data_IF_816796191529
#
_entry.id   IF_816796191529
#
_cell.length_a   1.000
_cell.length_b   1.000
_cell.length_c   1.000
_cell.angle_alpha   90.00
_cell.angle_beta   90.00
_cell.angle_gamma   90.00
#
_symmetry.space_group_name_H-M   'P 1'
#
loop_
_entity.id
_entity.type
_entity.pdbx_description
1 polymer ?
#
# COMPACT_ATOMS: atom_id res chain seq x y z
N UNK A 1 21.40 34.12 11.52
CA UNK A 1 20.21 33.07 11.01
C UNK A 1 19.60 33.91 9.68
N UNK A 2 19.82 33.53 8.69
CA UNK A 2 20.06 34.33 7.38
C UNK A 2 18.27 34.09 6.80
N UNK A 3 16.96 35.34 6.96
CA UNK A 3 15.95 35.11 6.15
C UNK A 3 15.99 34.12 5.03
N UNK A 4 17.35 34.66 4.05
CA UNK A 4 17.56 33.84 2.65
C UNK A 4 17.75 32.97 2.71
N UNK A 5 17.78 31.68 3.76
CA UNK A 5 18.01 30.42 3.47
C UNK A 5 16.89 29.54 3.61
N UNK A 6 15.44 30.96 4.21
CA UNK A 6 14.26 30.27 4.32
C UNK A 6 13.70 30.54 3.29
N UNK A 7 13.67 31.58 2.54
CA UNK A 7 12.97 31.50 0.88
C UNK A 7 13.65 30.51 0.30
N UNK A 8 14.84 30.00 0.05
CA UNK A 8 15.02 29.01 -0.85
C UNK A 8 14.71 27.51 -0.47
N UNK A 9 14.95 27.42 1.09
CA UNK A 9 13.95 26.06 1.35
C UNK A 9 12.64 25.73 1.51
N UNK A 10 11.99 26.86 1.37
CA UNK A 10 10.47 26.84 0.87
C UNK A 10 10.24 26.73 -0.49
N UNK A 11 11.11 27.10 -1.38
CA UNK A 11 10.78 26.55 -2.88
C UNK A 11 11.12 25.61 -3.16
N UNK A 12 12.07 24.85 -2.77
CA UNK A 12 12.92 23.28 -2.59
C UNK A 12 11.32 22.50 -2.35
N UNK A 13 10.67 22.68 -0.87
CA UNK A 13 9.87 21.83 -0.03
C UNK A 13 8.54 22.30 -0.96
N UNK A 14 8.13 23.02 -1.61
CA UNK A 14 6.99 23.28 -2.83
C UNK A 14 7.33 22.42 -3.89
N UNK A 15 8.67 22.12 -4.81
CA UNK A 15 8.71 20.97 -5.81
C UNK A 15 8.66 19.48 -4.98
N UNK A 16 9.00 19.10 -3.70
CA UNK A 16 8.86 18.29 -3.18
C UNK A 16 7.74 17.38 -3.11
N UNK A 17 6.65 18.48 -2.68
CA UNK A 17 5.32 18.37 -2.64
C UNK A 17 4.74 18.03 -3.76
N UNK A 18 5.21 18.41 -5.10
CA UNK A 18 4.61 18.38 -6.28
C UNK A 18 5.49 17.01 -6.57
N UNK A 19 6.62 16.92 -6.74
CA UNK A 19 7.07 15.18 -7.03
C UNK A 19 6.70 14.26 -6.33
N UNK A 20 7.08 14.23 -4.70
CA UNK A 20 6.15 13.30 -4.23
C UNK A 20 4.71 13.15 -4.55
N UNK A 21 3.93 13.88 -4.53
CA UNK A 21 2.58 13.79 -5.14
C UNK A 21 2.21 12.84 -6.57
N UNK A 22 3.25 13.34 -7.49
CA UNK A 22 3.47 13.04 -8.90
C UNK A 22 3.46 11.47 -8.84
N UNK A 23 4.70 11.07 -7.45
CA UNK A 23 5.17 9.74 -8.00
C UNK A 23 4.18 9.00 -6.96
N UNK A 24 3.34 9.76 -6.44
CA UNK A 24 2.14 8.98 -5.28
C UNK A 24 0.94 9.19 -6.20
N UNK A 25 0.87 9.97 -6.82
CA UNK A 25 -0.78 9.42 -7.98
C UNK A 25 0.07 8.42 -8.98
N UNK A 26 1.25 8.57 -9.65
CA UNK A 26 1.49 7.51 -10.54
C UNK A 26 1.46 5.87 -9.63
N UNK A 27 2.07 6.14 -8.84
CA UNK A 27 1.69 4.54 -7.82
C UNK A 27 0.23 4.07 -7.56
N UNK A 28 -0.32 5.36 -7.55
CA UNK A 28 -2.02 4.40 -7.19
C UNK A 28 -2.68 4.11 -8.34
N UNK A 29 -1.75 4.93 -9.21
CA UNK A 29 -2.54 4.39 -11.10
C UNK A 29 -1.89 3.01 -11.16
N UNK A 30 -0.60 2.57 -10.82
CA UNK A 30 0.15 1.23 -11.19
C UNK A 30 -0.58 0.30 -9.69
N UNK A 31 -1.22 0.52 -8.52
CA UNK A 31 -1.52 -0.40 -7.82
C UNK A 31 -3.03 -0.85 -8.00
N UNK A 32 -3.80 0.23 -8.62
CA UNK A 32 -4.97 0.25 -9.42
C UNK A 32 -4.75 -0.84 -10.38
N UNK A 33 -4.13 -0.58 -11.55
CA UNK A 33 -4.20 -1.32 -12.47
C UNK A 33 -3.40 -3.41 -12.23
N UNK A 34 -2.33 -2.98 -11.24
CA UNK A 34 -1.95 -4.44 -10.93
C UNK A 34 -3.00 -5.18 -9.85
N UNK A 35 -3.86 -4.62 -8.92
CA UNK A 35 -4.56 -5.14 -8.35
C UNK A 35 -6.02 -5.70 -9.33
N UNK A 36 -6.30 -4.73 -10.25
CA UNK A 36 -7.18 -5.51 -11.65
C UNK A 36 -6.87 -6.61 -12.20
N UNK A 37 -5.74 -6.74 -11.98
CA UNK A 37 -5.03 -7.63 -12.76
C UNK A 37 -5.09 -8.85 -12.22
N UNK A 38 -4.97 -8.97 -10.79
CA UNK A 38 -4.73 -10.01 -9.70
C UNK A 38 -6.37 -10.47 -8.76
N UNK A 39 -7.13 -9.06 -9.10
CA UNK A 39 -8.55 -9.45 -8.05
C UNK A 39 -9.65 -9.31 -9.07
N UNK A 40 -9.21 -10.37 -10.31
CA UNK A 40 -10.05 -10.85 -11.52
C UNK A 40 -11.37 -11.57 -11.28
N UNK A 41 -12.02 -12.33 -10.20
CA UNK A 41 -12.37 -12.69 -9.42
C UNK A 41 -14.01 -12.19 -8.94
N UNK A 42 -14.01 -10.96 -8.77
CA UNK A 42 -14.72 -10.26 -8.06
C UNK A 42 -15.00 -9.15 -8.95
N UNK A 43 -16.06 -8.79 -9.89
CA UNK A 43 -16.56 -7.17 -10.59
C UNK A 43 -16.47 -6.34 -9.85
N UNK A 44 -15.83 -5.61 -8.88
CA UNK A 44 -16.38 -4.55 -8.02
C UNK A 44 -16.61 -3.46 -8.35
N UNK A 45 -16.20 -3.16 -9.42
CA UNK A 45 -16.57 -1.95 -10.46
C UNK A 45 -17.94 -1.98 -10.86
N UNK A 46 -18.28 -3.21 -10.94
CA UNK A 46 -19.98 -3.36 -10.87
C UNK A 46 -20.94 -3.36 -10.05
N UNK A 47 -20.26 -3.61 -8.62
CA UNK A 47 -20.84 -3.92 -7.58
C UNK A 47 -20.68 -2.94 -6.22
N UNK A 48 -19.30 -2.06 -6.74
CA UNK A 48 -19.57 -0.12 -6.57
C UNK A 48 -20.23 0.68 -7.49
N UNK A 49 -21.04 0.23 -8.64
CA UNK A 49 -21.80 1.14 -9.65
C UNK A 49 -23.27 0.86 -8.86
N UNK A 50 -23.51 -0.44 -8.26
CA UNK A 50 -25.02 -0.85 -7.87
C UNK A 50 -25.11 -0.14 -6.18
N UNK A 51 -23.97 0.47 -5.67
CA UNK A 51 -24.00 0.52 -4.23
C UNK A 51 -24.04 0.26 -3.41
N UNK A 52 -22.78 -1.09 -3.62
CA UNK A 52 -22.75 -2.16 -2.55
C UNK A 52 -21.41 -1.35 -1.25
N UNK A 53 -22.05 -0.98 -0.30
CA UNK A 53 -20.89 -0.70 0.70
C UNK A 53 -20.00 -1.03 1.07
N UNK A 54 -19.98 -2.71 1.32
CA UNK A 54 -19.10 -3.69 1.62
C UNK A 54 -18.05 -4.01 0.87
N UNK A 55 -18.38 -4.26 -1.09
CA UNK A 55 -17.17 -4.16 -1.50
C UNK A 55 -16.70 -2.58 -1.70
N UNK A 56 -16.94 -1.48 -1.59
CA UNK A 56 -16.24 -0.06 -1.36
C UNK A 56 -15.05 -0.04 -0.16
N UNK A 57 -15.71 -0.67 1.21
CA UNK A 57 -14.63 -0.77 2.01
C UNK A 57 -13.81 -1.98 2.00
N UNK A 58 -13.65 -2.56 1.20
CA UNK A 58 -12.93 -4.21 0.77
C UNK A 58 -11.93 -3.19 -0.02
N UNK A 59 -12.46 -2.75 -1.13
CA UNK A 59 -11.21 -1.86 -2.24
C UNK A 59 -10.72 -0.62 -1.73
N UNK A 60 -11.41 0.02 -0.60
CA UNK A 60 -10.66 1.04 0.70
C UNK A 60 -9.87 0.69 1.26
N UNK A 61 -9.72 -0.68 1.51
CA UNK A 61 -9.17 -1.79 2.44
C UNK A 61 -7.53 -1.58 1.75
N UNK A 62 -7.52 -2.12 0.55
CA UNK A 62 -6.32 -2.42 -0.38
C UNK A 62 -6.04 -1.21 -0.37
N UNK A 63 -6.45 0.19 -1.22
CA UNK A 63 -5.86 1.46 -1.34
C UNK A 63 -5.41 1.63 -0.58
N UNK A 64 -5.86 1.29 1.12
CA UNK A 64 -5.10 2.08 2.16
C UNK A 64 -3.52 1.24 2.67
N UNK A 65 -3.61 0.08 2.55
CA UNK A 65 -2.59 -0.80 2.72
C UNK A 65 -1.56 -0.65 1.30
N UNK A 66 -1.82 -0.32 0.50
CA UNK A 66 -1.33 0.11 -1.16
C UNK A 66 -0.62 1.04 -0.83
N UNK A 67 -1.27 1.64 -0.74
CA UNK A 67 -0.95 3.40 -0.21
C UNK A 67 0.49 3.45 1.20
N UNK A 68 0.08 2.93 2.28
CA UNK A 68 1.11 3.14 3.15
C UNK A 68 2.63 2.36 3.00
N UNK A 69 2.57 1.16 1.51
CA UNK A 69 3.60 0.31 1.40
C UNK A 69 4.26 1.47 0.38
N UNK A 70 3.88 2.36 -0.50
CA UNK A 70 4.07 3.26 -1.27
C UNK A 70 5.08 4.33 -0.84
N UNK A 71 3.75 5.23 0.30
CA UNK A 71 4.26 6.22 0.90
C UNK A 71 6.00 6.36 1.31
N UNK A 72 5.68 5.25 2.16
CA UNK A 72 7.38 4.83 2.52
C UNK A 72 8.59 5.30 1.63
N UNK A 73 8.52 4.22 0.33
CA UNK A 73 9.56 4.55 -0.90
C UNK A 73 9.22 5.71 -2.01
N UNK A 74 7.95 6.16 -2.03
CA UNK A 74 7.98 7.98 -2.69
C UNK A 74 8.51 8.72 -1.61
N UNK A 75 8.90 8.41 -0.19
CA UNK A 75 9.06 9.42 0.56
C UNK A 75 10.75 9.61 0.72
N UNK A 76 11.47 7.90 0.93
CA UNK A 76 12.83 7.79 0.26
C UNK A 76 13.36 8.54 -0.61
N UNK A 77 12.74 8.46 -1.89
CA UNK A 77 12.96 8.51 -3.10
C UNK A 77 12.99 10.39 -3.33
N UNK A 78 12.11 11.14 -2.28
CA UNK A 78 12.01 12.40 -2.27
C UNK A 78 12.86 13.23 -1.87
N UNK A 79 13.36 12.28 -1.17
CA UNK A 79 14.48 12.60 0.41
C UNK A 79 16.10 12.69 -0.66
N UNK A 80 15.84 11.58 -1.31
CA UNK A 80 17.41 11.63 -2.82
C UNK A 80 17.48 12.77 -3.08
N UNK A 81 16.59 13.21 -3.76
CA UNK A 81 16.37 14.01 -4.65
C UNK A 81 16.37 15.54 -4.06
N UNK A 82 16.63 15.79 -3.00
CA UNK A 82 16.01 17.52 -1.96
C UNK A 82 17.08 17.51 -0.63
N UNK A 83 17.79 16.71 -0.74
CA UNK A 83 19.11 16.74 0.56
C UNK A 83 20.18 17.64 0.10
N UNK A 84 20.38 18.25 -1.18
CA UNK A 84 21.25 19.04 -1.88
C UNK A 84 23.00 18.33 -1.75
N UNK A 85 22.64 16.91 -1.38
CA UNK A 85 23.56 15.70 -1.95
C UNK A 85 23.03 14.88 -2.70
N UNK A 86 22.79 14.12 -4.10
CA UNK A 86 22.26 13.02 -4.43
C UNK A 86 22.67 11.96 -3.21
N UNK A 87 21.96 11.66 -2.30
CA UNK A 87 21.99 10.36 -1.43
C UNK A 87 21.71 9.30 -2.05
N UNK A 88 22.26 8.84 -3.32
CA UNK A 88 22.01 7.46 -3.85
C UNK A 88 21.51 6.29 -3.04
N UNK A 89 22.30 5.99 -1.57
CA UNK A 89 21.61 5.41 -0.55
C UNK A 89 19.93 5.94 -0.38
N UNK A 90 19.32 7.11 0.47
CA UNK A 90 18.28 7.23 -0.36
C UNK A 90 17.53 7.43 -1.31
N UNK A 91 17.64 6.69 -2.63
CA UNK A 91 17.26 6.67 -3.82
C UNK A 91 17.47 4.85 -3.93
N UNK A 92 18.04 4.35 -3.37
CA UNK A 92 18.08 2.91 -3.59
C UNK A 92 17.32 2.37 -2.15
N UNK A 93 17.28 3.41 -1.43
CA UNK A 93 16.25 2.51 -0.30
C UNK A 93 14.82 3.02 -0.70
N UNK A 94 14.52 4.10 -1.71
CA UNK A 94 12.90 4.54 -1.83
C UNK A 94 12.92 3.41 -2.90
N UNK A 95 13.60 3.04 -3.80
CA UNK A 95 13.69 2.00 -5.21
C UNK A 95 13.50 0.47 -4.83
N UNK A 96 14.22 0.21 -3.32
CA UNK A 96 14.07 -1.11 -3.14
C UNK A 96 12.45 -1.03 -2.62
N UNK A 97 11.91 -0.19 -1.35
CA UNK A 97 10.84 0.04 -1.11
C UNK A 97 9.54 -0.26 -2.09
N UNK A 98 9.70 0.49 -3.90
CA UNK A 98 8.44 0.34 -4.70
C UNK A 98 8.76 -0.90 -5.49
N UNK A 99 10.09 -1.52 -5.39
CA UNK A 99 10.14 -2.48 -6.19
C UNK A 99 9.75 -4.10 -5.53
N UNK A 100 10.13 -4.30 -4.35
CA UNK A 100 9.97 -4.93 -3.73
C UNK A 100 8.61 -5.08 -2.75
N UNK A 101 8.44 -4.24 -1.73
CA UNK A 101 6.97 -3.72 -1.12
C UNK A 101 6.34 -3.65 -1.99
N UNK A 102 5.51 -3.14 -3.29
CA UNK A 102 4.57 -3.45 -3.99
C UNK A 102 4.43 -4.82 -4.14
N UNK A 103 5.14 -5.74 -4.91
CA UNK A 103 4.91 -7.15 -4.90
C UNK A 103 4.45 -7.44 -3.37
N UNK A 104 5.28 -7.67 -2.70
CA UNK A 104 4.81 -8.29 -1.41
C UNK A 104 3.55 -7.67 -0.84
N UNK A 105 2.75 -6.00 -0.78
CA UNK A 105 2.13 -6.13 -0.23
C UNK A 105 0.57 -6.95 -1.16
N UNK A 106 0.69 -6.84 -2.52
CA UNK A 106 -0.24 -7.58 -2.69
C UNK A 106 -0.19 -8.89 -2.76
N UNK A 107 0.92 -9.43 -2.38
CA UNK A 107 0.69 -11.02 -2.17
C UNK A 107 0.33 -11.08 -0.87
N UNK A 108 0.38 -10.45 0.38
CA UNK A 108 0.49 -10.12 1.25
C UNK A 108 -1.11 -9.58 1.26
N UNK A 109 -1.80 -9.41 0.67
CA UNK A 109 -3.29 -9.25 0.27
C UNK A 109 -4.54 -10.23 0.18
N UNK A 110 -3.69 -11.17 -1.04
CA UNK A 110 -3.94 -12.21 -1.27
C UNK A 110 -3.92 -13.47 -0.03
N UNK A 111 -2.70 -13.05 1.16
CA UNK A 111 -2.52 -14.23 1.89
C UNK A 111 -3.67 -13.68 3.25
N UNK A 112 -3.68 -12.00 3.55
CA UNK A 112 -4.86 -11.57 4.50
C UNK A 112 -6.27 -12.35 4.19
N UNK A 113 -6.85 -12.54 2.45
CA UNK A 113 -8.44 -12.75 2.23
C UNK A 113 -8.14 -14.63 2.64
N UNK A 114 -6.84 -15.34 2.24
CA UNK A 114 -6.62 -16.56 2.60
C UNK A 114 -7.10 -17.35 4.45
N UNK A 115 -6.33 -16.58 5.31
CA UNK A 115 -6.30 -16.54 6.87
C UNK A 115 -7.50 -15.92 7.25
N UNK A 116 -8.48 -15.27 6.86
CA UNK A 116 -9.35 -14.78 7.39
C UNK A 116 -10.77 -15.89 7.12
N UNK A 117 -10.62 -16.22 5.64
CA UNK A 117 -11.34 -17.69 5.06
C UNK A 117 -11.27 -18.80 5.79
N UNK A 118 -9.89 -19.15 6.11
CA UNK A 118 -9.28 -20.15 7.04
C UNK A 118 -10.06 -20.20 8.52
N UNK A 119 -9.79 -19.11 8.78
CA UNK A 119 -10.67 -18.54 10.41
C UNK A 119 -12.18 -18.47 10.52
N UNK A 120 -12.49 -18.22 9.43
CA UNK A 120 -14.42 -18.18 9.36
C UNK A 120 -15.10 -19.64 8.84
N UNK A 121 -14.03 -20.39 8.41
CA UNK A 121 -14.44 -21.94 7.90
C UNK A 121 -14.35 -22.64 8.81
N UNK A 122 -13.04 -22.57 9.49
CA UNK A 122 -13.08 -23.25 11.10
C UNK A 122 -13.81 -22.98 12.57
N UNK A 123 -14.52 -21.58 12.61
CA UNK A 123 -15.00 -21.16 13.24
C UNK A 123 -16.63 -21.54 12.89
N UNK A 124 -17.01 -21.66 11.93
CA UNK A 124 -18.43 -21.95 11.30
C UNK A 124 -18.79 -23.28 10.65
N UNK A 125 -17.72 -25.00 11.06
CA UNK A 125 -17.46 -25.74 10.62
C UNK A 125 -18.40 -26.83 10.95
N UNK A 126 -19.91 -25.93 11.00
CA UNK A 126 -21.74 -26.85 10.98
C UNK A 126 -22.59 -26.47 10.29
N UNK A 127 -22.79 -25.11 9.64
CA UNK A 127 -23.94 -25.02 9.03
C UNK A 127 -23.84 -24.24 7.41
N UNK A 128 -22.61 -25.21 6.61
CA UNK A 128 -22.15 -24.65 5.45
C UNK A 128 -23.17 -24.91 4.07
N UNK A 129 -23.64 -23.73 3.69
CA UNK A 129 -23.47 -22.57 3.04
C UNK A 129 -22.21 -22.21 2.58
N UNK A 130 -21.46 -22.72 1.38
CA UNK A 130 -19.89 -22.54 1.36
C UNK A 130 -19.95 -20.81 1.53
N UNK A 131 -18.95 -20.41 2.87
CA UNK A 131 -18.61 -18.94 2.97
C UNK A 131 -17.71 -18.40 1.35
N UNK A 132 -18.23 -18.09 0.70
CA UNK A 132 -17.18 -17.02 -0.31
C UNK A 132 -17.34 -15.77 0.48
N UNK A 133 -15.71 -15.44 0.36
CA UNK A 133 -15.32 -14.05 0.93
C UNK A 133 -16.86 -12.95 -0.31
N UNK A 134 -15.98 -13.49 -1.39
CA UNK A 134 -16.91 -12.92 -2.77
C UNK A 134 -18.47 -12.80 -3.01
N UNK A 135 -19.14 -13.83 -2.24
CA UNK A 135 -20.82 -13.92 -2.48
C UNK A 135 -20.75 -12.96 -1.11
N UNK A 136 -20.12 -12.77 0.25
CA UNK A 136 -20.49 -12.32 1.43
C UNK A 136 -20.50 -10.78 1.46
N UNK A 137 -19.68 -10.15 0.34
CA UNK A 137 -19.11 -8.89 -0.28
C UNK A 137 -20.46 -8.34 -0.80
N UNK A 138 -20.92 -9.94 -2.11
CA UNK A 138 -22.10 -8.86 -2.76
C UNK A 138 -23.36 -9.23 -2.00
N UNK A 139 -23.31 -9.85 -1.46
CA UNK A 139 -24.53 -10.02 -0.23
C UNK A 139 -24.89 -8.71 0.68
N UNK A 140 -23.53 -7.55 0.78
CA UNK A 140 -23.17 -6.42 1.04
C UNK A 140 -22.60 -6.25 2.88
N UNK A 141 -22.41 -7.65 3.28
CA UNK A 141 -22.11 -7.99 4.41
C UNK A 141 -20.87 -7.18 4.99
N UNK A 142 -20.49 -5.97 5.19
CA UNK A 142 -19.58 -5.08 5.54
C UNK A 142 -19.08 -5.46 6.73
N UNK A 143 -19.40 -5.96 7.66
CA UNK A 143 -18.20 -6.88 8.89
C UNK A 143 -17.51 -7.23 7.87
N UNK A 144 -17.78 -8.35 6.95
CA UNK A 144 -16.52 -9.21 6.62
C UNK A 144 -15.84 -7.66 6.04
N UNK A 145 -16.14 -6.77 5.23
CA UNK A 145 -15.62 -5.82 4.78
C UNK A 145 -14.48 -4.97 5.31
N UNK A 146 -14.88 -4.69 6.81
CA UNK A 146 -14.23 -3.80 7.48
C UNK A 146 -13.02 -4.87 8.07
N UNK A 147 -13.59 -6.22 8.27
CA UNK A 147 -12.26 -7.41 8.59
C UNK A 147 -11.22 -7.43 7.68
N UNK A 148 -11.77 -7.42 6.90
CA UNK A 148 -10.46 -7.25 5.44
C UNK A 148 -9.81 -5.97 5.26
N UNK A 149 -10.08 -5.09 5.41
CA UNK A 149 -9.82 -3.42 5.77
C UNK A 149 -8.68 -3.80 6.98
N UNK A 150 -9.19 -4.27 7.80
CA UNK A 150 -7.85 -4.16 8.96
C UNK A 150 -6.73 -5.15 8.97
N UNK A 151 -7.31 -6.10 8.34
CA UNK A 151 -6.16 -7.15 8.14
C UNK A 151 -5.35 -6.95 6.49
N UNK A 152 -5.88 -6.16 5.84
CA UNK A 152 -5.11 -5.77 4.80
C UNK A 152 -4.13 -4.60 5.27
N UNK A 153 -4.31 -3.45 6.00
CA UNK A 153 -3.85 -2.60 7.19
C UNK A 153 -2.72 -3.27 8.14
N UNK A 154 -3.44 -3.78 8.78
CA UNK A 154 -2.32 -4.52 9.32
C UNK A 154 -0.99 -5.41 8.88
N UNK A 155 -1.48 -6.03 7.54
CA UNK A 155 -0.56 -6.79 7.00
C UNK A 155 0.63 -6.00 6.27
N UNK A 156 0.15 -4.72 5.58
CA UNK A 156 1.00 -3.95 5.10
C UNK A 156 1.63 -3.17 5.74
N UNK A 157 1.38 -2.69 7.05
CA UNK A 157 2.16 -1.93 7.86
C UNK A 157 3.57 -3.13 8.41
N UNK A 158 3.33 -4.18 8.72
CA UNK A 158 4.44 -5.23 8.91
C UNK A 158 5.29 -5.38 7.34
N UNK A 159 4.58 -5.36 6.22
CA UNK A 159 5.49 -5.59 5.11
C UNK A 159 6.38 -4.26 4.92
N UNK A 160 5.80 -3.14 5.45
CA UNK A 160 6.61 -1.84 5.19
C UNK A 160 7.78 -1.61 6.07
N UNK A 161 7.25 -2.33 7.41
CA UNK A 161 8.36 -2.10 8.48
C UNK A 161 9.61 -2.89 8.23
N UNK A 162 8.91 -4.28 7.13
CA UNK A 162 10.36 -5.82 6.74
C UNK A 162 10.87 -5.21 5.75
N UNK A 163 10.21 -4.32 4.89
CA UNK A 163 11.03 -3.72 3.71
C UNK A 163 11.93 -2.73 4.11
N UNK A 164 11.45 -2.24 5.18
CA UNK A 164 12.72 -0.95 5.83
C UNK A 164 13.37 -1.56 6.78
N UNK A 165 13.58 -2.88 7.07
CA UNK A 165 14.54 -3.71 7.86
C UNK A 165 15.30 -4.26 7.19
N UNK A 166 15.26 -4.54 5.64
CA UNK A 166 16.14 -4.92 4.70
C UNK A 166 16.95 -3.92 3.99
N UNK A 167 16.63 -2.67 3.62
CA UNK A 167 17.08 -1.68 3.28
C UNK A 167 17.86 -0.85 4.01
N UNK A 168 17.63 -0.74 5.24
CA UNK A 168 18.63 -0.05 6.23
C UNK A 168 19.91 -0.29 5.90
N UNK A 169 20.11 -1.49 6.75
CA UNK A 169 22.04 -2.22 6.03
C UNK A 169 22.43 -2.00 4.76
N UNK A 170 22.07 -1.58 3.21
CA UNK A 170 22.36 -1.57 2.30
C UNK A 170 22.09 -0.19 2.25
N UNK A 171 21.23 0.55 2.61
CA UNK A 171 21.41 2.21 2.91
C UNK A 171 22.60 2.66 3.69
N UNK A 172 22.75 2.44 4.39
CA UNK A 172 24.10 2.52 5.49
C UNK A 172 25.38 2.22 4.68
N UNK A 173 25.66 1.29 3.98
CA UNK A 173 26.38 0.82 3.62
C UNK A 173 26.57 1.59 2.40
N UNK A 174 25.54 2.17 1.41
CA UNK A 174 25.87 3.21 0.50
C UNK A 174 26.17 4.41 1.40
N UNK A 175 25.88 4.79 2.06
CA UNK A 175 26.16 6.29 2.67
C UNK A 175 27.30 6.38 2.99
N UNK A 176 28.18 5.15 3.26
CA UNK A 176 29.23 5.60 3.65
C UNK A 176 31.00 5.20 2.85
N UNK A 177 29.93 4.99 1.28
CA UNK A 177 31.24 5.53 0.42
C UNK A 177 31.01 6.53 -0.42
#
# INVERSE_FOLDING_TARGET
MNFLYIGESLGIAVVQIVVGVALALFSITLSLNLLDKLTSNLDQIAELKKGNIAVGIYVAGILVAVASVIGQGASGIARAFLGGKCAIADLIGGLIQLFIGLPLAIFSITLAQREIYRFFAHRMSGKMETFYINNELKNGNIAIAAMLFGAFYATSAVISQAVSFLSQPIVAALSQI
#
